data_IF_222567721767
#
_entry.id   IF_222567721767
#
_cell.length_a   1.000
_cell.length_b   1.000
_cell.length_c   1.000
_cell.angle_alpha   90.00
_cell.angle_beta   90.00
_cell.angle_gamma   90.00
#
_symmetry.space_group_name_H-M   'P 1'
#
loop_
_entity.id
_entity.type
_entity.pdbx_description
1 polymer ?
#
# COMPACT_ATOMS: atom_id res chain seq x y z
N UNK A 1 23.15 -48.69 -15.86
CA UNK A 1 22.05 -47.91 -16.30
C UNK A 1 20.96 -48.03 -15.68
N UNK A 2 19.69 -49.25 -15.29
CA UNK A 2 18.44 -49.09 -14.55
C UNK A 2 18.91 -48.91 -13.37
N UNK A 3 19.67 -49.97 -12.89
CA UNK A 3 20.25 -49.27 -11.30
C UNK A 3 20.56 -48.14 -10.89
N UNK A 4 21.25 -47.14 -12.29
CA UNK A 4 21.36 -46.15 -11.63
C UNK A 4 20.50 -45.42 -11.57
N UNK A 5 19.52 -45.33 -12.76
CA UNK A 5 18.62 -44.19 -12.51
C UNK A 5 17.67 -44.66 -11.45
N UNK A 6 17.19 -45.96 -11.10
CA UNK A 6 16.24 -45.62 -10.21
C UNK A 6 16.90 -45.36 -8.89
N UNK A 7 18.41 -45.53 -8.50
CA UNK A 7 18.85 -45.14 -7.24
C UNK A 7 18.95 -43.17 -7.40
N UNK A 8 19.19 -42.81 -8.78
CA UNK A 8 18.96 -41.39 -8.56
C UNK A 8 17.63 -40.71 -8.66
N UNK A 9 16.58 -41.60 -9.07
CA UNK A 9 15.13 -41.47 -8.95
C UNK A 9 14.58 -41.66 -7.39
N UNK A 10 15.49 -42.21 -6.67
CA UNK A 10 14.85 -42.66 -5.25
C UNK A 10 15.92 -41.10 -4.26
N UNK A 11 17.07 -40.89 -4.88
CA UNK A 11 17.84 -39.34 -4.66
C UNK A 11 16.68 -38.69 -4.35
N UNK A 12 16.07 -38.21 -5.57
CA UNK A 12 14.98 -37.42 -6.43
C UNK A 12 13.79 -37.23 -5.30
N UNK A 13 13.12 -38.75 -4.97
CA UNK A 13 12.25 -38.62 -3.88
C UNK A 13 12.71 -38.44 -2.57
N UNK A 14 13.46 -38.43 -2.33
CA UNK A 14 14.30 -38.06 -0.59
C UNK A 14 14.09 -36.84 -0.57
N UNK A 15 14.94 -36.16 -1.64
CA UNK A 15 14.63 -34.93 -1.79
C UNK A 15 13.45 -34.04 -1.84
N UNK A 16 12.07 -34.29 -2.48
CA UNK A 16 11.43 -34.05 -2.45
C UNK A 16 10.59 -34.63 -1.59
N UNK A 17 10.89 -35.47 -0.83
CA UNK A 17 10.06 -35.34 1.07
C UNK A 17 10.62 -34.07 2.20
N UNK A 18 11.79 -34.15 2.27
CA UNK A 18 12.49 -33.53 2.87
C UNK A 18 12.07 -31.78 2.45
N UNK A 19 12.01 -31.58 1.43
CA UNK A 19 11.58 -30.43 0.38
C UNK A 19 9.93 -29.94 0.64
N UNK A 20 9.17 -30.99 0.78
CA UNK A 20 7.84 -30.97 1.28
C UNK A 20 7.86 -30.94 2.55
N UNK A 21 8.36 -31.91 3.29
CA UNK A 21 8.06 -31.60 5.34
C UNK A 21 8.47 -29.93 5.18
N UNK A 22 9.67 -28.87 5.17
CA UNK A 22 10.22 -27.88 5.23
C UNK A 22 9.15 -27.12 4.63
N UNK A 23 8.26 -27.06 3.14
CA UNK A 23 6.93 -26.51 3.09
C UNK A 23 6.03 -26.76 3.36
N UNK A 24 5.45 -27.86 4.00
CA UNK A 24 4.26 -27.68 5.14
C UNK A 24 4.76 -27.09 6.06
N UNK A 25 5.90 -27.42 7.34
CA UNK A 25 6.06 -26.22 8.24
C UNK A 25 5.44 -24.50 7.76
N UNK A 26 6.71 -24.31 6.79
CA UNK A 26 6.65 -23.09 6.68
C UNK A 26 5.06 -22.46 6.06
N UNK A 27 3.90 -22.96 5.41
CA UNK A 27 2.76 -22.66 5.25
C UNK A 27 1.83 -23.34 6.74
N UNK A 28 2.30 -23.54 7.53
CA UNK A 28 1.82 -24.15 8.94
C UNK A 28 2.41 -22.44 9.67
N UNK A 29 3.13 -22.52 9.52
CA UNK A 29 3.78 -20.91 10.18
C UNK A 29 2.93 -19.61 9.78
N UNK A 30 3.10 -19.69 8.40
CA UNK A 30 2.52 -18.29 7.83
C UNK A 30 0.98 -18.32 8.08
N UNK A 31 0.35 -19.61 8.22
CA UNK A 31 -1.57 -19.91 8.81
C UNK A 31 -1.26 -19.08 9.93
N UNK A 32 -0.28 -19.83 11.28
CA UNK A 32 -0.46 -19.51 12.35
C UNK A 32 -0.48 -17.84 12.69
N UNK A 33 -0.12 -17.03 11.76
CA UNK A 33 0.99 -16.13 11.84
C UNK A 33 -0.45 -14.97 11.34
N UNK A 34 -1.05 -15.18 10.41
CA UNK A 34 -2.06 -14.67 9.82
C UNK A 34 -3.32 -14.58 10.91
N UNK A 35 -3.48 -15.43 11.58
CA UNK A 35 -4.39 -15.89 12.62
C UNK A 35 -4.31 -15.27 13.79
N UNK A 36 -3.06 -15.06 14.03
CA UNK A 36 -2.54 -14.23 15.03
C UNK A 36 -2.65 -12.57 15.12
N UNK A 37 -2.56 -12.21 13.79
CA UNK A 37 -2.51 -11.09 13.64
C UNK A 37 -4.11 -10.62 13.39
N UNK A 38 -5.05 -11.74 13.05
CA UNK A 38 -6.03 -11.32 13.27
C UNK A 38 -6.81 -11.24 14.34
N UNK A 39 -6.55 -12.54 15.69
CA UNK A 39 -6.66 -12.13 16.78
C UNK A 39 -6.67 -10.81 17.57
N UNK A 40 -5.14 -10.67 17.30
CA UNK A 40 -4.27 -9.43 18.09
C UNK A 40 -5.44 -8.08 17.64
N UNK A 41 -6.47 -8.28 15.95
CA UNK A 41 -6.91 -7.10 15.83
C UNK A 41 -8.39 -7.25 16.79
N UNK A 42 -9.02 -8.38 16.84
CA UNK A 42 -10.24 -8.59 17.68
C UNK A 42 -10.27 -8.65 19.26
N UNK A 43 -9.03 -8.99 19.71
CA UNK A 43 -8.59 -8.46 21.28
C UNK A 43 -8.45 -7.04 21.12
N UNK A 44 -7.72 -5.99 20.48
CA UNK A 44 -8.09 -4.80 20.99
C UNK A 44 -9.09 -4.01 20.59
N UNK A 45 -10.02 -4.75 19.91
CA UNK A 45 -11.66 -3.97 19.39
C UNK A 45 -12.12 -4.43 20.93
N UNK A 46 -12.23 -5.97 21.26
CA UNK A 46 -12.92 -5.91 22.27
C UNK A 46 -12.14 -4.93 23.39
N UNK A 47 -11.08 -4.80 23.61
CA UNK A 47 -10.60 -4.01 24.78
C UNK A 47 -10.94 -2.71 24.55
N UNK A 48 -11.30 -2.01 23.36
CA UNK A 48 -11.68 -0.55 23.11
C UNK A 48 -12.89 -0.35 23.43
N UNK A 49 -13.83 -1.40 23.19
CA UNK A 49 -15.21 -1.62 23.20
C UNK A 49 -15.80 -1.88 25.17
N UNK A 50 -14.70 -2.59 25.85
CA UNK A 50 -15.05 -2.47 26.79
C UNK A 50 -14.68 -1.30 27.41
N UNK A 51 -13.36 -0.69 27.38
CA UNK A 51 -13.15 0.68 27.97
C UNK A 51 -13.91 1.69 27.60
N UNK A 52 -15.00 1.74 26.27
CA UNK A 52 -15.84 2.12 26.23
C UNK A 52 -17.08 2.53 27.20
N UNK A 53 -17.34 1.23 27.34
CA UNK A 53 -18.56 0.57 28.41
C UNK A 53 -18.11 0.97 29.95
N UNK A 54 -16.76 1.08 30.19
CA UNK A 54 -16.23 1.45 31.92
C UNK A 54 -16.22 2.70 31.88
N UNK A 55 -15.61 3.43 30.99
CA UNK A 55 -15.88 4.74 30.74
C UNK A 55 -17.25 5.81 30.80
N UNK A 56 -18.05 5.36 30.11
CA UNK A 56 -19.94 5.83 30.26
C UNK A 56 -20.49 5.07 31.45
N UNK A 57 -19.83 4.17 32.16
CA UNK A 57 -20.34 3.73 33.49
C UNK A 57 -19.47 4.56 34.27
N UNK A 58 -18.39 4.95 34.50
CA UNK A 58 -17.89 5.98 35.54
C UNK A 58 -18.10 7.17 35.84
N UNK A 59 -18.63 7.82 34.13
CA UNK A 59 -19.32 9.22 34.14
C UNK A 59 -20.76 9.73 34.60
N UNK A 60 -21.29 8.59 34.42
CA UNK A 60 -23.01 8.42 34.90
C UNK A 60 -23.23 8.05 36.12
N UNK A 61 -22.47 7.01 37.10
CA UNK A 61 -21.99 6.62 38.43
C UNK A 61 -21.28 8.05 39.00
N UNK A 62 -20.34 8.86 38.39
CA UNK A 62 -20.13 9.85 38.88
C UNK A 62 -21.22 11.20 39.37
N UNK A 63 -21.86 11.33 38.05
CA UNK A 63 -23.32 12.36 37.90
C UNK A 63 -24.37 12.08 38.65
N UNK A 64 -24.82 10.49 38.98
CA UNK A 64 -25.40 10.35 39.91
C UNK A 64 -25.14 10.51 41.67
N UNK A 65 -23.55 10.17 41.72
CA UNK A 65 -23.43 10.10 43.17
C UNK A 65 -23.18 11.76 43.57
N UNK A 66 -22.59 12.43 42.47
CA UNK A 66 -22.76 13.88 42.82
C UNK A 66 -24.15 14.24 43.46
N UNK A 67 -24.76 14.17 42.58
CA UNK A 67 -25.90 14.66 42.46
C UNK A 67 -27.06 13.84 44.01
N UNK A 68 -26.37 12.85 44.25
CA UNK A 68 -26.70 11.77 45.96
C UNK A 68 -26.46 12.88 47.18
N UNK A 69 -25.20 13.32 46.46
CA UNK A 69 -24.63 13.91 48.12
C UNK A 69 -25.27 15.39 47.61
N UNK A 70 -25.40 16.00 46.91
CA UNK A 70 -26.04 17.34 46.44
C UNK A 70 -27.45 17.01 47.63
N UNK A 71 -28.39 15.79 47.01
CA UNK A 71 -29.38 15.92 47.67
C UNK A 71 -29.59 15.68 49.17
N UNK A 72 -28.61 15.05 49.44
CA UNK A 72 -28.52 14.60 50.81
C UNK A 72 -28.03 15.63 51.65
N UNK A 73 -27.54 16.15 51.34
CA UNK A 73 -26.65 17.42 52.19
C UNK A 73 -27.88 18.45 52.16
N UNK A 74 -28.98 18.37 51.12
CA UNK A 74 -29.76 19.50 51.38
C UNK A 74 -30.50 19.35 52.46
N UNK A 75 -31.09 17.80 52.36
CA UNK A 75 -32.01 17.15 53.39
C UNK A 75 -31.49 17.41 54.79
N UNK A 76 -30.16 16.92 55.28
CA UNK A 76 -29.71 17.27 56.51
C UNK A 76 -29.93 18.55 56.35
N UNK A 77 -29.65 19.64 55.68
CA UNK A 77 -29.48 21.33 55.98
C UNK A 77 -31.47 21.87 56.30
N UNK A 78 -31.87 20.91 55.84
CA UNK A 78 -33.43 20.96 56.02
C UNK A 78 -34.56 20.32 57.42
N UNK A 79 -33.55 19.62 58.03
CA UNK A 79 -33.43 18.72 59.39
C UNK A 79 -33.27 19.64 60.23
N UNK A 80 -31.81 20.15 59.92
CA UNK A 80 -31.05 20.96 61.20
C UNK A 80 -31.98 22.45 61.10
N UNK A 81 -32.31 22.97 60.19
CA UNK A 81 -33.59 24.16 59.83
C UNK A 81 -34.98 23.98 60.84
N UNK A 82 -35.52 23.04 60.56
CA UNK A 82 -37.05 22.41 61.43
C UNK A 82 -36.64 21.95 62.69
N UNK A 83 -35.24 21.51 63.54
CA UNK A 83 -35.23 21.56 64.54
C UNK A 83 -34.71 22.82 65.44
N UNK A 84 -34.09 23.90 64.87
CA UNK A 84 -33.73 25.08 65.26
C UNK A 84 -35.48 25.80 65.24
N UNK A 85 -35.94 25.55 64.36
CA UNK A 85 -37.86 26.47 64.24
C UNK A 85 -37.99 25.78 65.41
N UNK A 86 -38.38 24.59 65.58
CA UNK A 86 -38.97 23.79 66.80
C UNK A 86 -38.44 24.05 68.45
N UNK A 87 -37.06 24.21 68.44
CA UNK A 87 -36.77 24.89 69.57
C UNK A 87 -36.79 26.20 69.93
N UNK A 88 -36.85 27.02 68.91
CA UNK A 88 -37.20 28.28 68.99
C UNK A 88 -38.92 28.56 69.61
N UNK A 89 -39.38 27.80 68.73
CA UNK A 89 -41.07 28.06 69.01
C UNK A 89 -41.30 27.24 70.80
N UNK A 90 -40.34 26.11 71.01
CA UNK A 90 -40.71 25.79 71.99
C UNK A 90 -40.23 26.63 73.80
N UNK A 91 -39.37 27.52 73.05
CA UNK A 91 -38.60 28.59 74.23
C UNK A 91 -39.22 30.08 74.41
N UNK A 92 -40.55 30.37 73.76
CA UNK A 92 -41.10 31.47 73.61
C UNK A 92 -41.31 31.85 74.92
N UNK A 93 -40.95 32.58 75.83
CA UNK A 93 -40.66 33.43 76.85
C UNK A 93 -39.82 34.72 76.99
N UNK A 94 -38.87 34.76 76.09
CA UNK A 94 -37.82 35.51 75.99
C UNK A 94 -37.84 37.23 74.85
N UNK A 95 -36.82 37.81 75.11
CA UNK A 95 -36.89 38.87 74.52
C UNK A 95 -35.92 38.67 73.54
N UNK A 96 -36.50 38.19 72.52
CA UNK A 96 -35.63 37.25 71.38
C UNK A 96 -36.47 36.92 69.96
N UNK A 97 -37.46 36.54 70.81
CA UNK A 97 -37.98 35.63 69.63
C UNK A 97 -37.86 36.30 68.23
N UNK A 98 -38.51 37.55 68.21
CA UNK A 98 -38.59 38.25 66.69
C UNK A 98 -37.29 38.33 66.16
N UNK A 99 -36.09 38.54 66.50
CA UNK A 99 -35.25 38.34 65.88
C UNK A 99 -34.49 37.16 65.29
N UNK A 100 -35.13 35.67 66.23
CA UNK A 100 -34.40 34.67 65.62
C UNK A 100 -35.94 33.68 64.76
N UNK A 101 -37.19 34.46 64.30
CA UNK A 101 -37.85 34.11 63.67
C UNK A 101 -37.34 34.67 62.37
N UNK A 102 -36.71 35.94 62.37
CA UNK A 102 -36.12 36.57 61.39
C UNK A 102 -35.22 35.65 60.52
N UNK A 103 -34.08 35.37 62.02
CA UNK A 103 -32.85 34.69 61.12
C UNK A 103 -33.23 33.13 60.60
N UNK A 104 -34.23 32.81 60.81
CA UNK A 104 -34.86 31.34 60.75
C UNK A 104 -35.62 31.49 58.99
N UNK A 105 -36.22 32.85 58.96
CA UNK A 105 -36.87 33.15 57.74
C UNK A 105 -36.22 33.35 57.05
N UNK A 106 -34.79 33.82 56.99
CA UNK A 106 -33.65 34.52 56.20
C UNK A 106 -32.96 33.09 55.55
N UNK A 107 -32.75 32.20 56.55
CA UNK A 107 -31.92 30.52 56.63
C UNK A 107 -32.96 29.92 55.71
N UNK A 108 -34.01 29.71 55.52
CA UNK A 108 -34.99 29.05 54.83
C UNK A 108 -35.21 29.59 53.40
N UNK A 109 -34.95 30.74 53.22
CA UNK A 109 -35.14 31.42 52.10
C UNK A 109 -34.14 31.24 51.20
N UNK A 110 -32.84 31.16 52.15
CA UNK A 110 -31.66 30.55 51.36
C UNK A 110 -31.47 29.05 51.22
N UNK A 111 -32.45 28.00 51.52
CA UNK A 111 -31.63 27.24 52.21
C UNK A 111 -31.28 26.06 50.41
N UNK A 112 -30.82 25.44 50.11
CA UNK A 112 -30.10 24.58 49.36
C UNK A 112 -31.49 23.91 48.35
N UNK A 113 -32.22 23.33 49.33
CA UNK A 113 -33.43 22.30 49.44
C UNK A 113 -34.31 22.99 48.12
N UNK A 114 -34.72 24.05 48.56
CA UNK A 114 -35.59 25.17 47.25
C UNK A 114 -34.70 25.16 46.08
N UNK A 115 -33.93 25.15 45.58
CA UNK A 115 -32.95 25.15 44.59
C UNK A 115 -32.53 24.18 43.68
N UNK A 116 -32.63 22.77 44.15
CA UNK A 116 -32.21 21.63 43.91
C UNK A 116 -33.51 21.00 42.95
N UNK A 117 -32.73 20.38 41.85
CA UNK A 117 -33.63 19.44 41.07
C UNK A 117 -33.47 18.17 41.22
N UNK A 118 -34.68 17.59 41.34
CA UNK A 118 -35.23 16.28 41.69
C UNK A 118 -35.34 15.08 40.18
N UNK A 119 -34.74 15.66 38.99
CA UNK A 119 -34.79 15.22 37.75
C UNK A 119 -33.31 14.15 38.00
N UNK A 120 -33.14 13.21 37.75
CA UNK A 120 -31.84 12.51 37.82
C UNK A 120 -30.98 12.84 36.37
N UNK A 121 -29.92 13.58 36.55
CA UNK A 121 -28.79 14.20 35.86
C UNK A 121 -28.64 12.77 34.80
N UNK A 122 -28.24 11.81 35.22
CA UNK A 122 -28.18 10.87 34.70
C UNK A 122 -29.12 9.24 34.31
N UNK A 123 -28.68 8.69 33.04
CA UNK A 123 -29.67 7.73 33.06
C UNK A 123 -28.73 6.27 33.53
N UNK A 124 -29.70 5.25 33.41
CA UNK A 124 -29.47 3.69 33.87
C UNK A 124 -29.07 3.07 32.44
N UNK A 125 -30.08 3.42 31.56
CA UNK A 125 -30.21 3.11 30.02
C UNK A 125 -28.70 2.93 29.46
N UNK A 126 -28.59 1.46 29.22
CA UNK A 126 -26.56 1.67 28.53
C UNK A 126 -27.75 0.94 27.06
N UNK A 127 -28.62 0.56 26.40
CA UNK A 127 -28.90 -0.47 25.09
C UNK A 127 -28.24 0.27 23.91
N UNK A 128 -28.22 1.73 23.58
CA UNK A 128 -27.21 2.10 22.55
C UNK A 128 -25.62 1.32 22.68
N UNK A 129 -25.32 1.04 23.27
CA UNK A 129 -23.92 -0.30 24.00
C UNK A 129 -24.39 -1.57 23.59
N UNK A 130 -25.29 -1.66 22.92
CA UNK A 130 -25.50 -3.53 22.69
C UNK A 130 -24.88 -3.57 21.08
N UNK A 131 -24.34 -5.03 21.59
CA UNK A 131 -23.55 -5.23 19.86
C UNK A 131 -24.35 -6.55 19.18
N UNK A 132 -24.10 -6.67 17.63
CA UNK A 132 -24.12 -7.77 17.35
C UNK A 132 -23.37 -8.16 16.43
N UNK A 133 -22.42 -9.25 16.35
CA UNK A 133 -21.34 -9.68 15.71
C UNK A 133 -21.70 -10.82 14.45
N UNK A 134 -23.09 -10.88 13.64
CA UNK A 134 -23.58 -11.78 13.11
C UNK A 134 -22.94 -12.02 11.90
N UNK A 135 -22.79 -10.61 11.13
CA UNK A 135 -22.07 -10.13 9.89
C UNK A 135 -20.31 -10.49 9.95
N UNK A 136 -19.92 -10.55 10.80
CA UNK A 136 -18.68 -10.17 11.10
C UNK A 136 -17.77 -11.77 11.53
N UNK A 137 -18.90 -12.81 11.94
CA UNK A 137 -18.80 -14.16 12.41
C UNK A 137 -19.09 -14.91 10.71
N UNK A 138 -19.86 -14.40 10.04
CA UNK A 138 -20.36 -14.72 8.72
C UNK A 138 -18.66 -14.43 7.79
N UNK A 139 -18.31 -13.10 8.00
CA UNK A 139 -17.11 -13.28 6.98
C UNK A 139 -16.00 -13.99 7.91
N UNK A 140 -15.74 -14.36 9.29
CA UNK A 140 -14.49 -15.04 9.70
C UNK A 140 -14.88 -16.56 9.41
N UNK A 141 -16.48 -16.81 9.23
CA UNK A 141 -16.58 -18.52 8.60
C UNK A 141 -16.32 -18.33 7.27
N UNK A 142 -16.09 -17.86 5.98
CA UNK A 142 -15.45 -17.66 4.99
C UNK A 142 -14.47 -17.11 4.62
N UNK A 143 -13.73 -17.71 5.68
CA UNK A 143 -12.08 -17.55 5.39
C UNK A 143 -11.18 -18.46 4.85
N UNK A 144 -10.63 -19.01 3.89
CA UNK A 144 -10.11 -19.78 2.90
C UNK A 144 -9.09 -19.39 2.18
N UNK A 145 -8.42 -20.38 2.04
CA UNK A 145 -7.03 -20.39 1.32
C UNK A 145 -6.94 -19.40 -0.02
N UNK A 146 -5.78 -18.66 -0.70
CA UNK A 146 -5.58 -17.80 -1.48
C UNK A 146 -5.90 -18.72 -2.85
N UNK A 147 -6.56 -18.73 -3.82
CA UNK A 147 -6.95 -19.28 -5.46
C UNK A 147 -5.56 -18.95 -6.12
N UNK A 148 -5.37 -20.06 -6.82
CA UNK A 148 -4.44 -19.89 -7.60
C UNK A 148 -5.16 -18.41 -8.52
N UNK A 149 -4.11 -17.43 -8.66
CA UNK A 149 -4.48 -15.89 -9.59
C UNK A 149 -5.00 -17.17 -10.97
N UNK A 150 -5.93 -15.77 -11.43
CA UNK A 150 -6.38 -16.04 -12.94
C UNK A 150 -5.01 -15.92 -14.39
N UNK A 151 -5.33 -16.51 -15.09
CA UNK A 151 -4.15 -16.34 -16.34
C UNK A 151 -4.64 -15.53 -16.91
N UNK A 152 -3.32 -14.24 -16.82
CA UNK A 152 -3.67 -12.86 -17.85
C UNK A 152 -4.23 -13.08 -19.80
N UNK A 153 -4.48 -12.16 -19.66
CA UNK A 153 -4.41 -12.39 -21.24
C UNK A 153 -3.89 -11.20 -21.89
N UNK A 154 -2.69 -10.79 -22.93
CA UNK A 154 -2.05 -9.79 -23.49
C UNK A 154 -2.76 -8.97 -24.55
N UNK A 155 -3.02 -7.92 -24.50
CA UNK A 155 -3.82 -7.19 -25.10
C UNK A 155 -3.13 -6.65 -26.52
N UNK A 156 -3.08 -7.15 -27.07
CA UNK A 156 -2.00 -7.49 -28.72
C UNK A 156 -2.37 -5.54 -29.33
N UNK A 157 -3.75 -5.47 -29.39
CA UNK A 157 -4.36 -4.27 -30.05
C UNK A 157 -3.75 -3.21 -29.31
N UNK A 158 -3.60 -3.15 -28.25
CA UNK A 158 -3.00 -1.97 -26.73
C UNK A 158 -1.63 -2.18 -26.72
N UNK A 159 -0.79 -3.00 -27.21
CA UNK A 159 0.40 -3.28 -26.93
C UNK A 159 1.30 -2.21 -27.84
N UNK A 160 2.17 -1.60 -27.82
CA UNK A 160 2.70 -0.56 -28.84
C UNK A 160 4.46 -0.87 -28.90
N UNK A 161 4.97 -0.32 -29.69
CA UNK A 161 6.03 -0.99 -30.19
C UNK A 161 6.55 0.22 -30.68
N UNK A 162 7.84 0.82 -30.28
CA UNK A 162 7.91 2.88 -30.60
C UNK A 162 9.72 2.76 -30.14
N UNK A 163 10.41 3.53 -30.87
CA UNK A 163 11.70 3.83 -31.03
C UNK A 163 12.55 2.74 -30.23
N UNK A 164 12.83 2.60 -29.04
CA UNK A 164 13.63 1.65 -28.13
C UNK A 164 12.84 1.08 -26.77
N UNK A 165 11.44 1.39 -27.03
CA UNK A 165 10.35 1.11 -25.89
C UNK A 165 9.47 0.02 -26.58
N UNK A 166 9.13 -1.11 -26.12
CA UNK A 166 8.09 -1.82 -26.00
C UNK A 166 6.76 -1.78 -24.90
N UNK A 167 5.55 -1.29 -24.79
CA UNK A 167 4.40 -1.18 -23.94
C UNK A 167 3.80 -2.33 -24.12
N UNK A 168 3.58 -3.69 -23.27
CA UNK A 168 2.74 -4.53 -23.18
C UNK A 168 2.05 -4.14 -22.38
N UNK A 169 0.60 -4.43 -22.75
CA UNK A 169 -0.73 -3.95 -21.56
C UNK A 169 -1.73 -5.42 -22.00
N UNK A 170 -2.09 -5.90 -20.58
CA UNK A 170 -3.00 -7.38 -20.40
C UNK A 170 -4.57 -6.94 -19.37
N UNK A 171 -5.07 -7.82 -19.64
CA UNK A 171 -5.98 -7.68 -18.36
C UNK A 171 -6.58 -9.29 -18.08
N UNK A 172 -7.52 -9.56 -16.95
CA UNK A 172 -7.47 -10.30 -16.61
C UNK A 172 -9.21 -10.65 -16.73
N UNK A 173 -9.23 -12.31 -17.02
CA UNK A 173 -10.67 -12.58 -17.00
C UNK A 173 -11.67 -12.08 -16.53
N UNK A 174 -11.47 -11.97 -14.89
CA UNK A 174 -12.40 -11.64 -14.02
C UNK A 174 -11.41 -10.94 -13.29
N UNK A 175 -12.15 -9.55 -12.38
CA UNK A 175 -10.81 -8.78 -11.64
C UNK A 175 -11.28 -10.00 -9.82
N UNK A 176 -9.60 -10.06 -9.76
CA UNK A 176 -9.18 -10.76 -8.42
C UNK A 176 -8.25 -9.32 -7.99
N UNK A 177 -8.97 -8.92 -6.97
CA UNK A 177 -8.44 -8.15 -5.65
C UNK A 177 -7.17 -8.93 -4.99
N UNK A 178 -6.81 -10.21 -5.21
CA UNK A 178 -6.24 -10.88 -4.01
C UNK A 178 -4.73 -10.46 -5.10
N UNK A 179 -4.05 -10.55 -6.42
CA UNK A 179 -3.35 -10.32 -7.03
C UNK A 179 -2.34 -8.99 -6.30
N UNK A 180 -1.35 -9.65 -6.11
CA UNK A 180 -0.45 -8.28 -5.70
C UNK A 180 0.61 -7.98 -6.55
N UNK A 181 1.08 -8.96 -7.89
CA UNK A 181 2.19 -8.19 -8.71
C UNK A 181 1.91 -9.54 -9.61
N UNK A 182 2.43 -8.75 -10.97
CA UNK A 182 2.62 -9.20 -12.00
C UNK A 182 4.05 -9.21 -12.32
N UNK A 183 4.23 -10.93 -13.31
CA UNK A 183 5.92 -11.06 -13.59
C UNK A 183 5.63 -11.22 -15.39
N UNK A 184 6.11 -10.28 -15.84
CA UNK A 184 6.60 -10.27 -17.31
C UNK A 184 7.56 -10.74 -17.48
N UNK A 185 7.59 -11.91 -18.42
CA UNK A 185 9.30 -12.07 -18.89
C UNK A 185 8.90 -11.76 -20.60
N UNK A 186 10.55 -11.29 -21.01
CA UNK A 186 10.06 -11.19 -22.60
C UNK A 186 11.45 -12.04 -22.99
N UNK A 187 11.76 -12.35 -23.89
CA UNK A 187 12.93 -12.70 -25.01
C UNK A 187 12.96 -11.99 -26.11
N UNK A 188 14.17 -12.21 -26.65
CA UNK A 188 15.11 -11.93 -28.43
C UNK A 188 14.52 -12.86 -28.88
N UNK A 189 13.69 -12.71 -30.45
CA UNK A 189 13.84 -13.84 -31.34
C UNK A 189 13.60 -13.15 -33.08
N UNK A 190 14.10 -14.08 -34.05
CA UNK A 190 14.14 -13.49 -35.40
C UNK A 190 13.32 -14.42 -36.03
N UNK A 191 12.10 -15.32 -35.04
CA UNK A 191 11.47 -16.15 -35.99
C UNK A 191 9.69 -15.50 -35.61
N UNK A 192 9.32 -15.87 -36.14
CA UNK A 192 7.55 -15.39 -35.76
C UNK A 192 6.86 -16.83 -35.79
N UNK A 193 6.12 -16.85 -35.02
CA UNK A 193 5.42 -18.01 -33.85
C UNK A 193 6.39 -18.68 -32.99
N UNK A 194 5.37 -19.59 -32.62
CA UNK A 194 5.89 -20.54 -31.66
C UNK A 194 7.42 -21.21 -31.02
N UNK A 195 7.37 -21.13 -29.74
CA UNK A 195 8.80 -21.65 -29.51
C UNK A 195 9.28 -22.73 -30.39
N UNK A 196 10.52 -22.56 -30.73
CA UNK A 196 11.09 -23.69 -31.46
C UNK A 196 11.93 -24.53 -30.68
N UNK A 197 12.66 -25.71 -30.70
CA UNK A 197 13.76 -26.21 -30.04
C UNK A 197 14.93 -26.21 -29.85
N UNK A 198 15.35 -24.77 -30.37
CA UNK A 198 16.78 -24.66 -30.19
C UNK A 198 16.11 -22.81 -30.18
N UNK A 199 16.48 -22.09 -29.09
CA UNK A 199 16.02 -20.72 -28.66
C UNK A 199 17.66 -20.29 -28.33
N UNK A 200 17.62 -18.80 -29.19
CA UNK A 200 19.18 -18.59 -28.53
C UNK A 200 19.33 -17.21 -27.65
N UNK A 201 17.99 -16.60 -27.40
CA UNK A 201 18.28 -15.75 -25.74
C UNK A 201 17.59 -16.19 -25.13
N UNK A 202 18.13 -15.80 -23.91
CA UNK A 202 17.05 -16.61 -22.69
C UNK A 202 16.30 -15.73 -22.16
N UNK A 203 15.09 -16.21 -21.32
CA UNK A 203 14.19 -15.25 -20.78
C UNK A 203 14.42 -14.23 -20.16
N UNK A 204 14.06 -12.74 -19.99
CA UNK A 204 14.53 -11.39 -19.28
C UNK A 204 13.46 -11.73 -18.40
N UNK A 205 13.06 -11.26 -17.07
CA UNK A 205 11.98 -11.15 -16.25
C UNK A 205 12.15 -10.08 -15.45
N UNK A 206 10.82 -9.79 -15.94
CA UNK A 206 10.16 -8.63 -14.87
C UNK A 206 9.37 -8.52 -13.59
N UNK A 207 9.59 -8.52 -12.47
CA UNK A 207 8.94 -9.03 -11.53
C UNK A 207 8.06 -7.26 -10.54
N UNK A 208 7.18 -7.86 -10.07
CA UNK A 208 6.76 -6.51 -8.77
C UNK A 208 6.04 -5.61 -9.87
N UNK A 209 4.96 -5.69 -11.11
CA UNK A 209 4.71 -4.98 -11.34
C UNK A 209 2.74 -5.16 -11.16
N UNK A 210 2.97 -3.72 -10.64
CA UNK A 210 1.43 -3.66 -9.95
C UNK A 210 -0.15 -3.30 -10.92
N UNK A 211 0.45 -2.47 -12.09
CA UNK A 211 -0.60 -2.13 -13.19
C UNK A 211 -0.67 -3.14 -14.03
N UNK A 212 -1.86 -3.18 -15.05
CA UNK A 212 -1.73 -3.69 -15.81
C UNK A 212 -1.15 -3.71 -17.45
N UNK A 213 -0.10 -2.61 -16.90
CA UNK A 213 0.81 -2.76 -18.12
C UNK A 213 2.08 -2.09 -17.68
N UNK A 214 2.68 -2.39 -19.13
CA UNK A 214 4.78 -2.18 -18.36
C UNK A 214 5.52 -1.81 -19.73
N UNK A 215 6.50 -0.83 -19.69
CA UNK A 215 6.95 -0.27 -20.55
C UNK A 215 7.99 -1.15 -20.41
N UNK A 216 9.20 -1.73 -21.11
CA UNK A 216 10.73 -1.69 -20.89
C UNK A 216 10.86 -0.73 -22.24
N UNK A 217 12.06 0.13 -21.67
CA UNK A 217 12.86 1.05 -22.12
C UNK A 217 14.32 0.77 -22.55
N UNK A 218 14.64 1.26 -23.91
CA UNK A 218 15.98 1.32 -23.87
C UNK A 218 16.77 -0.42 -24.51
N UNK A 219 15.41 -0.72 -24.99
CA UNK A 219 15.87 -1.96 -26.17
C UNK A 219 16.24 -1.74 -27.10
N UNK A 220 17.44 -2.67 -26.69
CA UNK A 220 18.41 -2.96 -28.65
C UNK A 220 17.42 -3.75 -29.05
N UNK A 221 16.81 -3.44 -30.36
CA UNK A 221 16.64 -4.05 -31.33
C UNK A 221 16.97 -4.90 -32.71
N UNK A 222 18.09 -5.62 -31.95
CA UNK A 222 18.75 -6.51 -33.11
C UNK A 222 18.36 -7.64 -34.14
N UNK A 223 17.19 -7.88 -32.93
CA UNK A 223 16.34 -9.18 -33.61
C UNK A 223 15.05 -8.34 -33.84
N UNK A 224 14.28 -9.19 -35.24
CA UNK A 224 12.91 -9.06 -35.20
C UNK A 224 11.87 -8.78 -34.87
N UNK A 225 11.68 -9.85 -33.76
CA UNK A 225 10.64 -9.40 -32.51
C UNK A 225 11.04 -9.79 -31.37
N UNK A 226 10.29 -9.72 -30.46
CA UNK A 226 10.23 -10.13 -29.15
C UNK A 226 8.96 -10.41 -28.51
N UNK A 227 9.23 -11.73 -27.98
CA UNK A 227 8.03 -12.52 -27.06
C UNK A 227 7.58 -12.41 -25.96
N UNK A 228 6.50 -12.30 -25.49
CA UNK A 228 6.08 -12.21 -24.26
C UNK A 228 5.09 -12.99 -23.52
N UNK A 229 5.50 -13.11 -22.29
CA UNK A 229 4.06 -13.92 -21.63
C UNK A 229 4.42 -13.29 -20.37
N UNK A 230 3.39 -12.86 -19.45
CA UNK A 230 2.75 -12.37 -17.93
C UNK A 230 2.31 -13.46 -17.12
N UNK A 231 2.30 -13.58 -15.85
CA UNK A 231 1.70 -14.23 -15.14
C UNK A 231 1.20 -13.70 -14.04
N UNK A 232 0.47 -13.73 -13.47
CA UNK A 232 -0.22 -12.99 -11.81
C UNK A 232 0.14 -13.93 -10.62
N UNK A 233 0.45 -13.41 -9.53
CA UNK A 233 0.74 -13.62 -8.29
C UNK A 233 0.16 -13.19 -7.52
N UNK A 234 -0.07 -13.99 -6.40
CA UNK A 234 -0.62 -13.11 -5.08
C UNK A 234 0.06 -13.99 -3.88
N UNK A 235 -0.20 -13.56 -2.98
CA UNK A 235 0.92 -13.53 -1.51
C UNK A 235 1.60 -15.25 -1.42
N UNK A 236 0.50 -16.28 -1.73
CA UNK A 236 0.65 -17.72 -2.01
C UNK A 236 1.18 -18.01 -2.80
N UNK A 237 0.47 -18.08 -4.25
CA UNK A 237 1.52 -18.88 -5.43
C UNK A 237 1.22 -17.91 -6.75
N UNK A 238 2.12 -18.29 -7.62
CA UNK A 238 2.03 -17.65 -8.96
C UNK A 238 1.18 -18.74 -9.57
N UNK A 239 0.16 -17.33 -10.90
CA UNK A 239 -0.68 -18.10 -11.53
C UNK A 239 0.19 -18.71 -12.51
N UNK A 240 -0.83 -19.52 -13.81
CA UNK A 240 0.00 -19.57 -14.84
C UNK A 240 0.37 -18.69 -15.60
N UNK A 241 1.03 -19.06 -16.60
CA UNK A 241 1.83 -17.66 -17.86
C UNK A 241 1.03 -17.40 -18.74
N UNK A 242 0.42 -16.37 -19.77
CA UNK A 242 -0.46 -16.02 -20.42
C UNK A 242 0.19 -16.53 -21.64
N UNK A 243 -0.74 -16.78 -22.85
CA UNK A 243 -0.33 -17.56 -24.25
C UNK A 243 0.48 -16.45 -24.44
N UNK A 244 1.53 -16.83 -25.45
CA UNK A 244 2.81 -16.66 -25.81
C UNK A 244 2.25 -15.65 -27.00
N UNK A 245 3.03 -14.31 -27.06
CA UNK A 245 2.50 -12.86 -27.69
C UNK A 245 3.83 -12.23 -27.85
N UNK A 246 3.91 -12.74 -29.59
CA UNK A 246 5.30 -12.14 -30.07
C UNK A 246 4.70 -11.00 -30.75
N UNK A 247 5.50 -9.49 -30.34
CA UNK A 247 5.37 -8.58 -31.02
C UNK A 247 6.63 -7.72 -31.86
N UNK A 248 6.65 -7.57 -33.12
CA UNK A 248 7.30 -7.25 -34.09
C UNK A 248 8.29 -5.80 -33.83
N UNK A 249 9.85 -6.05 -33.93
CA UNK A 249 10.07 -4.50 -33.69
C UNK A 249 10.33 -4.09 -34.99
N UNK A 250 9.82 -3.04 -35.28
CA UNK A 250 10.70 -2.00 -36.22
C UNK A 250 11.93 -1.99 -36.32
N UNK A 251 12.95 -2.58 -36.21
CA UNK A 251 14.18 -2.02 -35.72
C UNK A 251 14.98 -1.55 -37.43
N UNK A 252 14.81 -0.05 -37.13
CA UNK A 252 15.68 0.01 -38.14
C UNK A 252 17.41 -0.04 -37.45
N UNK A 253 18.11 -1.24 -38.04
CA UNK A 253 19.84 -1.27 -37.80
C UNK A 253 20.28 -0.44 -39.07
N UNK A 254 20.32 1.15 -38.18
CA UNK A 254 20.99 2.26 -39.47
C UNK A 254 22.53 2.00 -39.13
N UNK A 255 23.18 2.06 -40.19
CA UNK A 255 24.45 1.93 -39.81
C UNK A 255 25.00 3.17 -40.52
N UNK A 256 25.92 4.23 -39.74
CA UNK A 256 26.78 5.22 -39.92
C UNK A 256 27.43 4.94 -41.30
N UNK A 257 27.19 5.50 -42.11
CA UNK A 257 28.23 5.24 -43.29
C UNK A 257 29.62 6.24 -42.92
N UNK A 258 30.59 5.52 -42.83
CA UNK A 258 31.63 6.38 -42.86
C UNK A 258 32.12 6.97 -44.20
N UNK A 259 31.77 6.57 -45.04
CA UNK A 259 32.13 7.25 -46.79
C UNK A 259 31.26 8.89 -46.80
N UNK A 260 29.99 8.87 -45.89
CA UNK A 260 29.70 10.17 -45.90
C UNK A 260 29.92 11.11 -44.78
N UNK A 261 30.97 10.94 -44.28
CA UNK A 261 31.62 10.94 -42.44
C UNK A 261 32.45 12.58 -43.12
N UNK A 262 32.24 13.43 -42.54
CA UNK A 262 33.10 14.94 -42.52
C UNK A 262 34.85 14.56 -42.23
N UNK A 263 35.63 15.02 -42.56
CA UNK A 263 36.82 14.42 -42.66
C UNK A 263 37.33 14.55 -40.90
N UNK A 264 36.69 15.30 -40.45
CA UNK A 264 37.09 15.14 -38.94
C UNK A 264 35.85 14.58 -38.02
N UNK A 265 35.57 13.74 -38.41
CA UNK A 265 34.23 13.35 -38.13
C UNK A 265 34.79 11.56 -38.12
N UNK A 266 35.23 10.59 -37.08
CA UNK A 266 35.33 9.31 -36.53
C UNK A 266 33.99 8.71 -36.57
N UNK A 267 33.80 8.18 -37.62
CA UNK A 267 32.49 7.42 -37.53
C UNK A 267 32.31 5.78 -37.19
N UNK A 268 32.30 4.96 -35.93
CA UNK A 268 32.36 3.68 -36.21
C UNK A 268 31.02 3.35 -35.86
N UNK A 269 31.16 1.71 -36.36
CA UNK A 269 29.40 1.44 -36.81
C UNK A 269 28.13 1.70 -35.74
N UNK A 270 28.88 2.29 -34.44
CA UNK A 270 27.19 3.17 -33.50
C UNK A 270 27.89 4.30 -32.81
N UNK A 271 28.37 4.97 -33.50
CA UNK A 271 29.71 5.78 -32.61
C UNK A 271 30.02 7.42 -33.49
N UNK A 272 30.11 8.05 -33.07
CA UNK A 272 30.45 9.19 -34.07
C UNK A 272 31.38 10.45 -32.84
N UNK A 273 32.57 10.24 -33.39
CA UNK A 273 33.67 10.78 -32.39
C UNK A 273 34.79 12.42 -33.34
N UNK A 274 35.10 13.25 -32.76
CA UNK A 274 35.40 14.14 -33.02
C UNK A 274 36.91 14.22 -33.24
N UNK A 275 37.50 13.82 -34.37
CA UNK A 275 38.82 14.02 -34.68
C UNK A 275 39.39 15.00 -35.10
N UNK A 276 40.37 15.42 -34.00
CA UNK A 276 41.29 16.81 -34.47
C UNK A 276 42.33 16.98 -35.36
N UNK A 277 42.94 15.63 -35.79
CA UNK A 277 43.60 14.86 -36.86
C UNK A 277 43.11 15.10 -38.01
N UNK A 278 41.84 14.45 -38.43
CA UNK A 278 41.85 13.95 -39.95
C UNK A 278 41.32 14.54 -40.91
N UNK A 279 41.74 16.45 -40.84
CA UNK A 279 41.30 17.46 -41.67
C UNK A 279 43.19 17.72 -42.36
N UNK A 280 44.19 17.08 -41.26
CA UNK A 280 44.97 18.48 -40.84
C UNK A 280 46.15 17.36 -41.76
N UNK A 281 46.03 15.78 -42.59
CA UNK A 281 46.58 14.76 -43.62
C UNK A 281 47.06 15.26 -44.92
N UNK A 282 45.99 16.27 -45.45
CA UNK A 282 46.06 16.84 -46.81
C UNK A 282 46.66 17.82 -47.03
N UNK A 283 46.85 18.53 -46.00
CA UNK A 283 47.36 19.76 -45.92
C UNK A 283 48.84 20.11 -46.01
N UNK A 284 49.93 19.54 -45.99
CA UNK A 284 51.06 19.29 -46.23
C UNK A 284 51.98 18.79 -47.93
N UNK A 285 50.73 18.80 -48.73
CA UNK A 285 51.64 18.63 -49.76
C UNK A 285 50.91 19.91 -50.86
N UNK A 286 51.18 21.12 -50.36
CA UNK A 286 50.84 22.15 -51.03
C UNK A 286 51.22 23.56 -50.12
N UNK A 287 52.54 24.03 -50.48
CA UNK A 287 53.27 25.11 -50.01
C UNK A 287 54.51 25.38 -51.19
N UNK A 288 53.67 26.44 -52.35
CA UNK A 288 54.21 28.01 -52.76
C UNK A 288 53.46 27.99 -53.66
N UNK A 289 53.04 29.52 -52.76
CA UNK A 289 52.84 30.40 -53.53
C UNK A 289 52.58 31.88 -52.52
N UNK A 290 53.19 32.96 -52.49
CA UNK A 290 52.27 33.84 -51.08
C UNK A 290 51.29 34.80 -51.10
N UNK A 291 50.90 35.39 -50.65
CA UNK A 291 50.43 36.72 -50.54
C UNK A 291 49.02 36.55 -49.96
N UNK A 292 48.83 37.65 -48.45
CA UNK A 292 47.01 37.82 -48.34
C UNK A 292 46.59 37.53 -47.08
N UNK A 293 46.59 37.95 -45.86
CA UNK A 293 45.53 38.04 -44.88
C UNK A 293 44.36 38.73 -45.54
N UNK A 294 42.99 39.08 -44.86
CA UNK A 294 42.98 38.65 -43.58
C UNK A 294 41.45 38.27 -42.86
N UNK A 295 40.73 38.21 -42.36
CA UNK A 295 39.74 38.64 -41.12
C UNK A 295 38.55 37.47 -41.77
N UNK A 296 38.02 36.34 -40.92
CA UNK A 296 36.62 36.59 -40.08
C UNK A 296 36.69 35.45 -38.74
N UNK A 297 37.15 35.48 -37.35
CA UNK A 297 36.35 34.53 -36.47
C UNK A 297 35.43 35.17 -35.89
N UNK A 298 34.23 35.16 -36.02
CA UNK A 298 33.26 34.74 -35.22
C UNK A 298 33.40 33.64 -33.87
N UNK A 299 33.50 33.64 -32.96
CA UNK A 299 32.50 33.04 -31.59
C UNK A 299 31.82 33.55 -31.06
N UNK A 300 30.86 32.51 -30.69
CA UNK A 300 29.60 32.67 -29.54
C UNK A 300 28.04 32.64 -30.29
N UNK A 301 27.31 31.32 -30.05
CA UNK A 301 26.07 31.54 -29.45
C UNK A 301 25.84 30.37 -28.63
N UNK A 302 26.31 30.26 -27.76
CA UNK A 302 25.34 30.28 -26.55
C UNK A 302 24.08 28.81 -26.60
N UNK A 303 23.96 28.07 -25.42
CA UNK A 303 22.76 26.75 -25.73
C UNK A 303 21.66 27.10 -25.25
N UNK A 304 20.76 26.98 -26.07
CA UNK A 304 19.03 25.88 -25.67
C UNK A 304 18.90 24.78 -25.24
N UNK A 305 18.20 24.97 -24.17
CA UNK A 305 17.42 23.67 -23.48
C UNK A 305 16.13 23.74 -24.72
N UNK A 306 15.79 22.39 -25.01
CA UNK A 306 14.32 22.21 -24.64
C UNK A 306 14.39 20.50 -24.31
#
# INVERSE_FOLDING_TARGET
MKNEEISNFVCTLKQNLENLEGNTNRVQEDLESEFTALNAVLVEMKENMVTRIKQERASRTYELQSQLSACSKALESSEELLELANQTLCSSETDGFNQAAKDIKDSVTMAPAFRLSLKAKASDNMSHLMVDFSQEREVLQGLKFLPVPGTPEIQVSECQVSDNTVTVVWTLPEPDSKIEHYILEHRRTNHEGPPRLREDYPWMVVEGIREMEHSLIGLRFDTRYLTFRVRACNKAVAGEFSELVTLETHAFNFKLDSGSAHQNLKVEDLSVEWDSCGGKIQDIRKEKTRTNSPMHSPARCVPVFI
#
